data_IF_016968988397
#
_entry.id   IF_016968988397
#
_cell.length_a   1.000
_cell.length_b   1.000
_cell.length_c   1.000
_cell.angle_alpha   90.00
_cell.angle_beta   90.00
_cell.angle_gamma   90.00
#
_symmetry.space_group_name_H-M   'P 1'
#
loop_
_entity.id
_entity.type
_entity.pdbx_description
1 polymer ?
#
# COMPACT_ATOMS: atom_id res chain seq x y z
N UNK A 1 -10.18 25.50 2.00
CA UNK A 1 -9.69 24.26 1.94
C UNK A 1 -9.95 23.06 0.48
N UNK A 2 -9.37 23.35 -0.89
CA UNK A 2 -9.67 22.35 -1.88
C UNK A 2 -9.66 21.33 -1.89
N UNK A 3 -10.75 19.99 -1.85
CA UNK A 3 -10.31 18.77 -1.82
C UNK A 3 -10.05 18.39 -2.98
N UNK A 4 -9.08 17.76 -2.65
CA UNK A 4 -7.62 16.99 -3.82
C UNK A 4 -8.60 15.55 -3.75
N UNK A 5 -8.69 15.26 -5.19
CA UNK A 5 -8.84 14.05 -6.11
C UNK A 5 -8.13 13.18 -5.20
N UNK A 6 -9.24 11.98 -4.72
CA UNK A 6 -8.33 10.89 -4.02
C UNK A 6 -7.44 10.52 -4.85
N UNK A 7 -6.14 10.28 -4.53
CA UNK A 7 -5.28 9.84 -5.24
C UNK A 7 -5.30 8.33 -5.81
N UNK A 8 -5.15 7.56 -6.76
CA UNK A 8 -5.02 6.13 -7.17
C UNK A 8 -4.36 5.18 -6.09
N UNK A 9 -3.19 6.24 -5.74
CA UNK A 9 -2.27 5.49 -5.04
C UNK A 9 -1.67 6.41 -3.99
N UNK A 10 -0.40 6.12 -3.64
CA UNK A 10 0.65 7.08 -2.99
C UNK A 10 1.77 7.21 -4.02
N UNK A 11 2.43 7.94 -3.41
CA UNK A 11 3.67 8.86 -4.03
C UNK A 11 4.76 8.47 -2.72
N UNK A 12 5.75 8.39 -3.23
CA UNK A 12 6.78 8.23 -2.11
C UNK A 12 6.95 9.51 -1.51
N UNK A 13 6.63 10.73 -2.26
CA UNK A 13 6.65 12.08 -1.12
C UNK A 13 5.48 12.53 -0.35
N UNK A 14 4.77 11.86 -0.76
CA UNK A 14 3.55 11.98 -0.08
C UNK A 14 3.72 11.00 1.37
N UNK A 15 4.26 10.05 0.98
CA UNK A 15 4.25 9.13 2.16
C UNK A 15 5.07 9.50 3.18
N UNK A 16 6.46 10.05 2.66
CA UNK A 16 7.64 10.89 3.44
C UNK A 16 6.62 11.93 4.23
N UNK A 17 6.05 12.84 3.44
CA UNK A 17 5.86 14.18 4.23
C UNK A 17 4.55 13.48 5.37
N UNK A 18 3.67 12.32 5.14
CA UNK A 18 2.65 12.20 6.17
C UNK A 18 3.69 11.45 7.12
N UNK A 19 4.74 10.61 7.03
CA UNK A 19 5.57 10.08 8.16
C UNK A 19 6.36 11.11 8.89
N UNK A 20 6.47 11.86 8.51
CA UNK A 20 7.01 13.82 9.26
C UNK A 20 6.09 13.95 10.22
N UNK A 21 4.64 14.15 9.33
CA UNK A 21 4.03 14.76 10.67
C UNK A 21 3.33 13.30 11.51
N UNK A 22 4.16 12.79 11.62
CA UNK A 22 3.55 11.79 12.76
C UNK A 22 2.63 10.55 12.47
N UNK A 23 2.16 10.33 10.95
CA UNK A 23 1.72 8.98 10.36
C UNK A 23 2.90 7.94 10.56
N UNK A 24 1.74 6.65 9.74
CA UNK A 24 2.95 5.61 9.78
C UNK A 24 2.16 4.48 9.14
N UNK A 25 2.56 3.86 8.48
CA UNK A 25 2.21 2.32 7.78
C UNK A 25 1.57 1.37 8.06
N UNK A 26 0.71 0.79 8.23
CA UNK A 26 -0.37 -0.30 9.15
C UNK A 26 -0.37 -1.35 8.38
N UNK A 27 -0.34 -1.56 7.01
CA UNK A 27 -0.15 -2.77 6.31
C UNK A 27 0.75 -2.79 5.46
N UNK A 28 1.48 -3.81 5.03
CA UNK A 28 1.93 -3.92 3.69
C UNK A 28 2.17 -5.28 2.86
N UNK A 29 1.74 -5.15 1.87
CA UNK A 29 1.58 -6.35 0.76
C UNK A 29 2.29 -5.96 -0.13
N UNK A 30 2.60 -7.29 -1.11
CA UNK A 30 3.98 -7.26 -1.94
C UNK A 30 3.08 -8.08 -3.60
N UNK A 31 2.96 -7.70 -3.95
CA UNK A 31 1.96 -8.72 -5.63
C UNK A 31 3.05 -8.50 -5.94
N UNK A 32 3.60 -9.16 -6.74
CA UNK A 32 4.58 -10.06 -7.64
C UNK A 32 4.13 -10.44 -9.16
N UNK A 33 4.14 -9.89 -9.95
CA UNK A 33 4.04 -10.96 -11.54
C UNK A 33 5.24 -11.07 -12.02
N UNK A 34 5.14 -12.35 -13.07
CA UNK A 34 6.33 -12.66 -13.79
C UNK A 34 5.76 -12.14 -15.54
N UNK A 35 6.98 -11.03 -15.72
CA UNK A 35 6.93 -10.54 -17.18
C UNK A 35 7.79 -11.34 -17.90
N UNK A 36 7.36 -12.12 -18.90
CA UNK A 36 8.55 -12.67 -19.60
C UNK A 36 9.26 -13.80 -18.63
N UNK A 37 10.47 -13.51 -18.43
CA UNK A 37 11.51 -14.49 -17.51
C UNK A 37 11.80 -13.55 -16.16
N UNK A 38 11.37 -12.37 -15.92
CA UNK A 38 11.73 -11.32 -15.23
C UNK A 38 10.00 -11.10 -14.24
N UNK A 39 10.76 -10.90 -12.74
CA UNK A 39 9.51 -10.33 -12.04
C UNK A 39 9.66 -9.01 -11.64
N UNK A 40 8.45 -8.58 -11.76
CA UNK A 40 8.05 -7.40 -11.03
C UNK A 40 7.26 -7.23 -9.75
N UNK A 41 7.68 -6.45 -8.97
CA UNK A 41 6.82 -6.34 -7.57
C UNK A 41 6.47 -4.70 -7.50
N UNK A 42 5.28 -4.68 -6.84
CA UNK A 42 4.49 -3.53 -6.50
C UNK A 42 3.82 -3.56 -5.20
N UNK A 43 4.64 -2.88 -4.52
CA UNK A 43 3.95 -2.72 -3.02
C UNK A 43 2.37 -2.08 -3.10
N UNK A 44 1.37 -2.88 -1.95
CA UNK A 44 0.09 -2.17 -1.69
C UNK A 44 0.63 -1.85 -0.32
N UNK A 45 -0.08 -0.56 0.51
CA UNK A 45 0.34 0.22 1.76
C UNK A 45 -0.95 0.59 2.02
N UNK A 46 -1.14 0.43 3.14
CA UNK A 46 -2.56 0.50 3.91
C UNK A 46 -1.89 1.60 4.57
N UNK A 47 -1.73 3.11 4.78
CA UNK A 47 -1.01 4.03 5.70
C UNK A 47 -2.10 4.25 6.68
N UNK A 48 -2.04 5.12 8.01
CA UNK A 48 -2.23 5.76 9.05
C UNK A 48 -3.54 6.61 8.87
N UNK A 49 -3.47 7.45 7.19
CA UNK A 49 -3.93 8.30 7.28
C UNK A 49 -5.50 8.48 6.23
N UNK A 50 -5.21 6.80 5.33
CA UNK A 50 -6.07 6.11 4.80
C UNK A 50 -6.68 4.93 4.74
N UNK A 51 -8.21 4.85 4.54
CA UNK A 51 -8.72 3.46 4.83
C UNK A 51 -7.73 1.87 4.24
N UNK A 52 -8.06 2.75 2.83
CA UNK A 52 -8.02 1.65 2.01
C UNK A 52 -6.46 1.05 1.88
N UNK A 53 -5.90 -0.48 1.07
CA UNK A 53 -4.94 -0.52 0.50
C UNK A 53 -4.47 0.21 -0.56
N UNK A 54 -3.88 1.27 -1.09
CA UNK A 54 -3.16 1.83 -2.30
C UNK A 54 -1.68 1.38 -2.07
N UNK A 55 -1.89 1.41 -4.36
CA UNK A 55 -0.37 0.88 -4.74
C UNK A 55 0.64 2.14 -4.66
N UNK A 56 2.04 1.78 -4.55
CA UNK A 56 2.94 2.84 -5.29
C UNK A 56 3.00 3.07 -6.05
N UNK A 57 3.25 4.25 -6.09
CA UNK A 57 2.75 5.29 -7.92
C UNK A 57 4.49 5.64 -8.11
N UNK A 58 4.29 6.33 -9.00
CA UNK A 58 5.17 6.71 -10.14
C UNK A 58 5.14 8.45 -9.38
N UNK A 59 6.11 9.51 -9.91
CA UNK A 59 5.69 10.76 -9.49
C UNK A 59 4.80 11.21 -10.25
N UNK A 60 3.90 11.66 -9.92
CA UNK A 60 2.44 12.42 -11.07
C UNK A 60 1.80 11.72 -11.08
N UNK A 61 1.78 10.09 -10.51
CA UNK A 61 0.79 9.36 -10.31
C UNK A 61 0.34 8.77 -12.43
N UNK A 62 1.59 8.88 -13.31
CA UNK A 62 0.98 8.07 -13.83
C UNK A 62 1.33 6.49 -14.18
N UNK A 63 1.89 6.04 -13.62
CA UNK A 63 1.73 4.61 -13.30
C UNK A 63 2.12 3.90 -11.96
N UNK A 64 1.75 2.54 -11.67
CA UNK A 64 2.32 2.20 -10.60
C UNK A 64 3.86 1.80 -10.28
N UNK A 65 4.20 2.14 -9.63
CA UNK A 65 5.92 2.39 -9.08
C UNK A 65 6.48 0.66 -8.78
N UNK A 66 6.80 -0.06 -9.96
CA UNK A 66 7.25 -1.24 -10.01
C UNK A 66 8.86 -1.60 -9.97
N UNK A 67 9.43 -2.52 -9.23
CA UNK A 67 10.32 -2.71 -8.93
C UNK A 67 11.26 -4.37 -8.84
N UNK A 68 12.32 -4.34 -10.34
CA UNK A 68 12.41 -5.39 -10.71
C UNK A 68 13.50 -6.12 -9.65
N UNK A 69 14.12 -5.45 -8.59
CA UNK A 69 14.75 -5.94 -7.28
C UNK A 69 13.92 -6.27 -6.24
N UNK A 70 13.36 -7.62 -5.39
CA UNK A 70 12.40 -7.45 -4.07
C UNK A 70 13.85 -6.64 -3.06
N UNK A 71 14.50 -6.80 -3.07
CA UNK A 71 15.51 -6.57 -2.17
C UNK A 71 15.64 -4.95 -1.77
N UNK A 72 15.51 -4.29 -3.10
CA UNK A 72 15.22 -2.69 -2.97
C UNK A 72 13.88 -2.30 -3.01
N UNK A 73 13.06 -2.55 -3.08
CA UNK A 73 11.58 -2.84 -2.48
C UNK A 73 11.89 -3.11 -0.70
N UNK A 74 11.77 -3.70 -0.31
CA UNK A 74 12.28 -3.92 0.99
C UNK A 74 12.81 -2.99 1.73
N UNK A 75 14.18 -2.56 1.17
CA UNK A 75 15.07 -1.57 2.04
C UNK A 75 14.00 -0.40 1.66
N UNK A 76 13.28 0.31 0.77
CA UNK A 76 12.69 1.34 0.58
C UNK A 76 11.49 1.28 1.83
N UNK A 77 10.51 -0.33 1.98
CA UNK A 77 9.95 -0.49 3.04
C UNK A 77 9.89 -0.03 4.42
N UNK A 78 11.43 -0.75 4.74
CA UNK A 78 11.98 -0.86 6.01
C UNK A 78 12.91 0.37 6.17
N UNK A 79 13.47 0.67 5.85
CA UNK A 79 14.76 1.74 6.30
C UNK A 79 13.93 3.05 5.50
N UNK A 80 13.55 3.53 4.68
CA UNK A 80 13.38 4.59 4.61
C UNK A 80 11.94 4.87 4.83
N UNK A 81 10.74 4.00 4.90
CA UNK A 81 9.19 4.43 5.43
C UNK A 81 9.29 3.79 7.00
N UNK A 82 10.42 3.14 7.38
CA UNK A 82 10.25 2.58 9.02
C UNK A 82 9.13 1.34 9.43
N UNK A 83 8.54 0.92 8.20
CA UNK A 83 7.91 -0.38 8.32
C UNK A 83 8.07 -1.60 8.94
N UNK A 84 8.20 -1.91 9.99
CA UNK A 84 8.69 -2.86 10.69
C UNK A 84 8.12 -4.29 10.47
N UNK A 85 6.57 -4.37 10.21
CA UNK A 85 5.60 -5.12 10.49
C UNK A 85 5.51 -6.31 9.85
N UNK A 86 4.25 -7.31 9.12
CA UNK A 86 4.51 -8.41 8.37
C UNK A 86 4.57 -7.59 7.20
N UNK A 87 5.33 -8.36 6.03
CA UNK A 87 5.09 -8.11 4.75
C UNK A 87 4.21 -9.21 4.30
N UNK A 88 3.41 -9.45 3.32
CA UNK A 88 2.65 -10.32 2.82
C UNK A 88 3.21 -9.86 1.24
N UNK A 89 3.89 -11.09 0.54
CA UNK A 89 4.13 -11.67 -0.40
C UNK A 89 3.26 -12.62 -1.73
N UNK A 90 2.89 -11.86 -2.80
CA UNK A 90 1.99 -12.90 -3.24
C UNK A 90 2.18 -12.74 -4.30
N UNK A 91 1.77 -13.35 -5.32
CA UNK A 91 1.68 -13.97 -6.93
C UNK A 91 0.63 -12.85 -7.63
N UNK A 92 0.29 -12.41 -8.62
CA UNK A 92 -0.35 -11.87 -9.33
C UNK A 92 -1.48 -13.34 -9.62
N UNK A 93 -2.80 -12.60 -8.94
CA UNK A 93 -3.78 -13.42 -9.13
C UNK A 93 -3.87 -15.00 -8.20
N UNK A 94 -3.22 -14.37 -7.31
CA UNK A 94 -2.93 -15.48 -5.96
C UNK A 94 -4.49 -15.15 -5.05
N UNK A 95 -5.21 -16.57 -5.22
CA UNK A 95 -6.66 -16.15 -4.34
C UNK A 95 -6.83 -15.72 -3.11
N UNK A 96 -5.49 -15.79 -2.60
CA UNK A 96 -5.74 -14.66 -0.69
C UNK A 96 -5.80 -13.28 -0.94
N UNK A 97 -5.22 -12.96 -2.28
CA UNK A 97 -5.91 -11.65 -2.55
C UNK A 97 -6.74 -11.36 -2.94
N UNK A 98 -7.55 -11.73 -2.57
CA UNK A 98 -9.67 -11.48 -2.48
C UNK A 98 -10.20 -11.08 -0.91
N UNK A 99 -9.40 -11.33 0.16
CA UNK A 99 -9.50 -11.22 1.14
C UNK A 99 -8.93 -9.71 1.56
N UNK A 100 -8.19 -8.94 0.75
CA UNK A 100 -7.41 -7.52 0.83
C UNK A 100 -8.34 -6.43 0.91
N UNK A 101 -8.95 -7.29 -0.76
CA UNK A 101 -9.98 -6.26 -1.70
C UNK A 101 -11.31 -5.93 -0.40
N UNK A 102 -11.82 -7.25 0.09
CA UNK A 102 -12.69 -7.10 1.32
C UNK A 102 -12.61 -6.77 2.25
N UNK A 103 -11.14 -6.47 2.60
CA UNK A 103 -10.83 -5.85 4.19
C UNK A 103 -11.27 -4.09 3.82
N UNK A 104 -10.84 -3.55 2.50
CA UNK A 104 -11.08 -2.38 2.16
C UNK A 104 -12.26 -1.91 1.81
N UNK A 105 -13.62 -2.56 1.75
CA UNK A 105 -14.52 -2.79 1.78
C UNK A 105 -15.82 -2.55 3.21
N UNK A 106 -15.09 -3.93 4.21
CA UNK A 106 -15.77 -4.25 5.09
C UNK A 106 -15.69 -3.32 6.37
N UNK A 107 -14.34 -2.41 6.26
CA UNK A 107 -14.09 -1.11 7.47
C UNK A 107 -14.99 -0.09 6.96
N UNK A 108 -15.91 0.08 6.27
CA UNK A 108 -17.00 1.17 5.72
C UNK A 108 -17.94 1.15 6.69
N UNK A 109 -18.03 -0.64 7.44
CA UNK A 109 -19.59 -0.70 7.99
C UNK A 109 -19.43 -1.32 9.29
N UNK A 110 -18.95 -0.45 10.56
CA UNK A 110 -18.65 -0.57 11.68
C UNK A 110 -19.29 0.68 12.08
N UNK A 111 -20.71 1.31 12.71
CA UNK A 111 -21.30 0.53 13.07
C UNK A 111 -21.38 0.74 14.49
N UNK A 112 -22.39 1.83 15.07
CA UNK A 112 -22.76 2.29 16.53
C UNK A 112 -22.90 1.25 17.43
N UNK A 113 -21.59 1.25 18.44
CA UNK A 113 -21.92 0.48 19.28
C UNK A 113 -23.36 0.06 20.14
N UNK A 114 -24.06 -0.96 20.62
CA UNK A 114 -25.10 -0.77 21.24
C UNK A 114 -24.48 -0.38 22.98
N UNK A 115 -24.86 0.95 22.94
CA UNK A 115 -25.73 1.15 24.36
C UNK A 115 -25.84 0.21 25.05
N UNK A 116 -25.54 0.14 26.48
CA UNK A 116 -26.06 -1.06 27.54
C UNK A 116 -27.84 -1.34 27.46
#
# INVERSE_FOLDING_TARGET
MRERPLATGLQEGEIREELQNGGHLRNVLIITKTIGDAAEHLAYIRPSWRREFLPLRTWADKDDRTYRDLNRLLALLRDDFGYYGFIGLYMDGDPDLARYRSFSDSEGAGGKAPSP
#
